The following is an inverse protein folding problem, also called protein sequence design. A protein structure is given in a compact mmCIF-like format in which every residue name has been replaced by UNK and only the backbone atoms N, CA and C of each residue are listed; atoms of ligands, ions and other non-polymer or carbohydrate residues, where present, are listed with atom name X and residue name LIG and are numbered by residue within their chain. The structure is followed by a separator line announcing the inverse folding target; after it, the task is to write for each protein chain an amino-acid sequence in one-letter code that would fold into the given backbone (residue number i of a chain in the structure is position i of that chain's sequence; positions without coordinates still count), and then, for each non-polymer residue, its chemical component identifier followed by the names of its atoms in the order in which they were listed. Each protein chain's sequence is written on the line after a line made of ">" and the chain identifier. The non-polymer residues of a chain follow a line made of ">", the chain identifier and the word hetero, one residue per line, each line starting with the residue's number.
data_IF_207823729604
#
_entry.id   IF_207823729604
#
_cell.length_a   1.000
_cell.length_b   1.000
_cell.length_c   1.000
_cell.angle_alpha   90.00
_cell.angle_beta   90.00
_cell.angle_gamma   90.00
#
_symmetry.space_group_name_H-M   'P 1'
#
loop_
_entity.id
_entity.type
_entity.pdbx_description
1 polymer ?
#
# COMPACT_ATOMS: atom_id res chain seq x y z
N UNK A 1 16.38 8.61 -10.62
CA UNK A 1 15.06 7.82 -11.14
C UNK A 1 15.54 6.94 -9.24
N UNK A 2 16.14 7.38 -8.50
CA UNK A 2 15.71 6.42 -7.29
C UNK A 2 14.95 7.08 -6.08
N UNK A 3 15.04 8.12 -6.14
CA UNK A 3 13.86 9.24 -5.32
C UNK A 3 12.63 8.77 -5.51
N UNK A 4 11.96 8.55 -6.55
CA UNK A 4 10.45 8.11 -7.02
C UNK A 4 10.29 6.72 -5.72
N UNK A 5 11.26 5.83 -6.19
CA UNK A 5 11.18 4.24 -5.47
C UNK A 5 11.56 4.43 -4.46
N UNK A 6 12.35 5.23 -3.47
CA UNK A 6 12.56 5.76 -2.11
C UNK A 6 11.43 6.23 -1.47
N UNK A 7 10.99 6.99 -1.92
CA UNK A 7 9.43 7.67 -1.83
C UNK A 7 7.81 6.41 -1.53
N UNK A 8 8.20 5.78 -2.92
CA UNK A 8 6.79 5.39 -2.69
C UNK A 8 6.83 3.72 -1.47
N UNK A 9 8.62 3.42 -1.44
CA UNK A 9 8.72 2.52 -0.11
C UNK A 9 8.20 3.37 1.18
N UNK A 10 8.90 4.37 1.34
CA UNK A 10 8.28 5.45 2.73
C UNK A 10 6.69 5.15 2.99
N UNK A 11 6.24 5.91 1.64
CA UNK A 11 4.65 5.65 1.68
C UNK A 11 4.16 4.34 2.06
N UNK A 12 4.32 3.24 1.41
CA UNK A 12 4.30 1.80 1.45
C UNK A 12 4.29 1.16 3.10
N UNK A 13 5.46 1.38 3.55
CA UNK A 13 5.94 1.23 4.82
C UNK A 13 4.72 1.93 6.14
N UNK A 14 4.60 3.50 5.66
CA UNK A 14 3.81 4.21 6.72
C UNK A 14 1.95 3.47 6.42
N UNK A 15 1.59 3.16 5.55
CA UNK A 15 0.23 2.46 4.67
C UNK A 15 0.30 1.34 5.72
N UNK A 16 1.12 0.49 5.70
CA UNK A 16 1.46 -0.77 6.36
C UNK A 16 1.20 -0.60 8.25
N UNK A 17 2.09 0.34 8.59
CA UNK A 17 1.66 0.95 9.65
C UNK A 17 0.21 1.28 10.24
N UNK A 18 -0.19 1.92 9.24
CA UNK A 18 -1.76 2.45 9.44
C UNK A 18 -2.56 1.42 9.24
N UNK A 19 -2.30 0.42 8.51
CA UNK A 19 -3.07 -0.78 8.37
C UNK A 19 -3.06 -1.55 9.80
N UNK A 20 -1.62 -1.58 10.31
CA UNK A 20 -1.54 -2.29 11.55
C UNK A 20 -1.93 -2.04 12.70
N UNK A 21 -2.27 -0.73 12.53
CA UNK A 21 -3.33 0.15 13.77
C UNK A 21 -4.32 -0.01 14.01
N UNK A 22 -5.17 -0.21 12.42
CA UNK A 22 -6.11 -0.26 12.28
C UNK A 22 -7.02 -2.18 12.72
N UNK A 23 -5.76 -2.87 11.83
CA UNK A 23 -6.20 -4.39 12.61
C UNK A 23 -5.89 -4.37 14.09
N UNK A 24 -5.14 -4.03 14.38
CA UNK A 24 -4.93 -4.20 16.04
C UNK A 24 -5.98 -4.01 17.08
N UNK A 25 -6.58 -3.07 16.40
CA UNK A 25 -8.06 -2.65 16.97
C UNK A 25 -9.41 -3.51 16.94
N UNK A 26 -8.76 -4.63 15.77
CA UNK A 26 -10.08 -5.87 15.65
C UNK A 26 -9.37 -7.30 15.53
N UNK A 27 -7.94 -7.33 16.33
CA UNK A 27 -7.78 -8.39 16.45
C UNK A 27 -8.27 -9.32 17.94
N UNK A 28 -8.91 -8.71 18.45
CA UNK A 28 -9.58 -9.37 19.63
C UNK A 28 -10.63 -10.33 19.42
N UNK A 29 -10.91 -11.18 18.59
CA UNK A 29 -12.12 -11.76 18.54
C UNK A 29 -11.81 -12.98 16.77
N UNK A 30 -10.80 -13.26 16.49
CA UNK A 30 -10.57 -13.97 15.39
C UNK A 30 -9.61 -15.37 15.93
N UNK A 31 -10.54 -16.35 15.93
CA UNK A 31 -9.66 -17.69 16.06
C UNK A 31 -9.21 -18.35 14.65
N UNK A 32 -8.30 -19.52 14.79
CA UNK A 32 -6.85 -19.51 13.88
C UNK A 32 -7.46 -20.76 12.80
N UNK A 33 -7.77 -20.32 12.12
CA UNK A 33 -8.56 -20.72 11.10
C UNK A 33 -9.05 -20.25 9.63
N UNK A 34 -9.54 -19.19 9.10
CA UNK A 34 -9.86 -18.29 8.33
C UNK A 34 -8.74 -17.89 7.32
N UNK A 35 -8.78 -18.96 6.42
CA UNK A 35 -7.79 -18.43 5.24
C UNK A 35 -7.80 -16.78 4.63
N UNK A 36 -6.78 -16.24 4.89
CA UNK A 36 -7.21 -14.87 4.17
C UNK A 36 -6.62 -14.88 3.08
N UNK A 37 -7.77 -15.27 1.60
CA UNK A 37 -7.61 -15.44 0.54
C UNK A 37 -8.95 -14.08 0.13
N UNK A 38 -8.42 -13.37 -0.58
CA UNK A 38 -9.06 -12.83 -1.52
C UNK A 38 -10.52 -11.93 -1.01
N UNK A 39 -10.24 -10.43 -1.16
CA UNK A 39 -11.36 -9.94 -1.67
C UNK A 39 -10.61 -8.23 -1.52
N UNK A 40 -10.55 -8.01 -2.78
CA UNK A 40 -9.59 -6.87 -3.11
C UNK A 40 -11.04 -4.98 -2.91
N UNK A 41 -11.55 -5.50 -1.75
CA UNK A 41 -12.35 -4.23 -0.71
C UNK A 41 -12.41 -4.22 0.28
N UNK A 42 -11.81 -4.69 1.31
CA UNK A 42 -11.95 -5.04 2.50
C UNK A 42 -11.22 -4.22 3.34
N UNK A 43 -10.22 -3.71 2.58
CA UNK A 43 -9.35 -3.02 3.41
C UNK A 43 -9.35 -1.31 3.43
N UNK A 44 -10.52 -1.11 3.14
CA UNK A 44 -10.90 0.64 2.49
C UNK A 44 -10.17 1.29 1.72
N UNK A 45 -10.31 2.75 1.56
CA UNK A 45 -9.47 3.61 0.77
C UNK A 45 -7.89 3.08 1.06
N UNK A 46 -7.01 3.19 2.44
CA UNK A 46 -6.37 3.00 2.94
C UNK A 46 -5.26 1.68 2.46
N UNK A 47 -6.18 0.10 2.28
CA UNK A 47 -5.67 -0.63 1.80
C UNK A 47 -5.44 -0.37 -0.20
N UNK A 48 -6.31 0.08 -0.43
CA UNK A 48 -5.85 0.66 -1.75
C UNK A 48 -5.14 1.07 -2.24
N UNK A 49 -4.66 2.03 -1.03
CA UNK A 49 -3.38 2.79 -1.38
C UNK A 49 -1.80 2.14 -0.87
N UNK A 50 -2.22 1.37 0.25
CA UNK A 50 -1.35 0.42 0.12
C UNK A 50 -0.92 -0.42 -1.13
N UNK A 51 -1.77 -1.29 -1.82
CA UNK A 51 -1.51 -1.84 -2.88
C UNK A 51 -0.90 -0.90 -4.01
N UNK A 52 -1.25 0.06 -3.94
CA UNK A 52 -1.25 0.78 -5.20
C UNK A 52 0.34 1.62 -5.03
N UNK A 53 0.68 1.46 -3.84
CA UNK A 53 2.29 2.36 -3.66
C UNK A 53 3.17 1.20 -3.86
N UNK A 54 2.69 -0.18 -3.16
CA UNK A 54 3.27 -1.18 -3.50
C UNK A 54 4.25 -1.33 -5.03
N UNK A 55 2.69 -1.55 -5.75
CA UNK A 55 2.76 -1.65 -7.17
C UNK A 55 3.84 -0.55 -7.85
N UNK A 56 4.15 0.68 -7.48
CA UNK A 56 4.74 1.28 -8.31
C UNK A 56 6.13 1.25 -7.45
N UNK A 57 6.39 1.11 -6.26
CA UNK A 57 7.50 0.50 -5.71
C UNK A 57 8.13 -0.60 -6.83
N UNK A 58 7.43 -1.48 -6.63
CA UNK A 58 8.01 -2.48 -7.56
C UNK A 58 8.37 -2.30 -9.32
N UNK A 59 7.35 -1.48 -10.00
CA UNK A 59 7.75 -0.78 -11.24
C UNK A 59 8.73 0.05 -11.35
N UNK A 60 9.16 0.75 -10.57
CA UNK A 60 10.19 1.06 -10.20
C UNK A 60 11.90 0.29 -10.36
N UNK A 61 11.34 -0.31 -9.14
CA UNK A 61 12.73 -1.43 -9.30
C UNK A 61 12.93 -1.88 -9.79
N UNK A 62 11.89 -2.13 -10.90
CA UNK A 62 11.99 -3.51 -11.99
C UNK A 62 12.33 -2.48 -12.99
N UNK A 63 12.39 -1.55 -13.33
CA UNK A 63 12.72 -0.30 -14.24
C UNK A 63 11.60 -0.64 -15.03
N UNK A 64 10.71 -0.88 -14.86
CA UNK A 64 9.49 -0.08 -15.66
C UNK A 64 8.17 0.98 -14.99
N UNK A 65 8.42 2.49 -15.16
CA UNK A 65 7.86 3.36 -14.82
C UNK A 65 6.57 3.22 -15.72
N UNK A 66 6.84 3.44 -16.95
CA UNK A 66 5.33 2.82 -17.73
C UNK A 66 4.35 2.51 -17.10
N UNK A 67 4.42 1.71 -16.13
CA UNK A 67 3.51 0.92 -15.56
C UNK A 67 2.76 1.64 -14.53
N UNK A 68 3.47 3.28 -13.92
CA UNK A 68 2.96 4.03 -12.78
C UNK A 68 2.07 4.75 -13.37
N UNK A 69 0.50 5.32 -12.93
CA UNK A 69 -0.08 6.09 -13.13
C UNK A 69 0.32 7.76 -12.73
N UNK A 70 0.28 8.73 -13.32
CA UNK A 70 1.13 9.68 -12.81
C UNK A 70 0.29 10.76 -11.83
N UNK A 71 -0.65 10.29 -12.23
CA UNK A 71 -1.75 11.37 -11.39
C UNK A 71 -2.27 10.14 -10.00
N UNK A 72 -2.46 9.21 -9.86
CA UNK A 72 -2.30 8.39 -8.91
C UNK A 72 -1.02 8.65 -7.72
N UNK A 73 -0.11 8.62 -8.82
CA UNK A 73 1.13 8.72 -7.57
C UNK A 73 1.54 9.68 -7.56
N UNK A 74 1.15 11.16 -8.05
CA UNK A 74 1.65 12.52 -7.42
C UNK A 74 0.19 12.57 -6.29
N UNK A 75 -0.87 11.72 -6.25
CA UNK A 75 -1.46 11.99 -5.15
C UNK A 75 -1.75 11.25 -3.61
N UNK A 76 -0.30 9.66 -4.41
CA UNK A 76 -0.16 9.31 -3.19
C UNK A 76 1.06 9.95 -2.06
N UNK A 77 1.53 10.80 -3.14
CA UNK A 77 2.75 11.88 -2.91
C UNK A 77 1.95 12.66 -2.13
N UNK A 78 1.24 13.55 -2.43
CA UNK A 78 0.42 14.54 -1.79
C UNK A 78 -0.29 13.57 -0.66
N UNK A 79 -0.61 12.67 -0.59
CA UNK A 79 -1.61 12.73 0.82
C UNK A 79 -0.90 11.74 1.85
N UNK A 80 0.93 11.11 1.76
CA UNK A 80 1.42 10.19 2.49
C UNK A 80 2.74 10.86 2.28
N UNK A 81 3.25 11.45 1.54
CA UNK A 81 5.04 11.73 1.30
C UNK A 81 5.10 12.98 2.38
#
# INVERSE_FOLDING_TARGET
>A
MTDDQEIMQKITAELDARLGKETNGLQNEVPPGASVQEDDGERGPLGRDYHLAAKYAQALAIGEPQLIDRAEFDRLVEQYG
#
